data_IF_600557856648
#
_entry.id   IF_600557856648
#
_cell.length_a   1.000
_cell.length_b   1.000
_cell.length_c   1.000
_cell.angle_alpha   90.00
_cell.angle_beta   90.00
_cell.angle_gamma   90.00
#
_symmetry.space_group_name_H-M   'P 1'
#
loop_
_entity.id
_entity.type
_entity.pdbx_description
1 polymer ?
#
# COMPACT_ATOMS: atom_id res chain seq x y z
N UNK A 1 -14.28 -36.38 24.23
CA UNK A 1 -13.40 -35.27 25.01
C UNK A 1 -12.47 -34.97 24.05
N UNK A 2 -12.16 -33.27 23.73
CA UNK A 2 -10.90 -32.97 23.14
C UNK A 2 -11.23 -32.34 21.78
N UNK A 3 -11.50 -31.16 21.47
CA UNK A 3 -11.51 -30.00 20.70
C UNK A 3 -11.29 -30.01 19.27
N UNK A 4 -12.43 -29.49 18.68
CA UNK A 4 -12.03 -28.94 17.29
C UNK A 4 -11.32 -27.57 17.41
N UNK A 5 -10.33 -27.06 16.54
CA UNK A 5 -9.91 -25.92 16.58
C UNK A 5 -9.77 -25.46 14.83
N UNK A 6 -10.91 -24.49 14.46
CA UNK A 6 -10.74 -23.99 12.92
C UNK A 6 -9.42 -23.50 12.99
N UNK A 7 -8.88 -23.58 11.62
CA UNK A 7 -8.46 -22.46 10.70
C UNK A 7 -8.47 -23.62 9.16
N UNK A 8 -9.55 -23.79 8.81
CA UNK A 8 -9.25 -23.70 7.24
C UNK A 8 -9.66 -22.55 6.28
N UNK A 9 -8.34 -21.42 6.50
CA UNK A 9 -7.74 -20.54 5.46
C UNK A 9 -7.38 -21.59 4.33
N UNK A 10 -8.40 -21.74 3.45
CA UNK A 10 -8.48 -22.31 1.99
C UNK A 10 -7.44 -21.23 0.84
N UNK A 11 -6.43 -22.07 0.26
CA UNK A 11 -5.60 -21.66 -0.34
C UNK A 11 -5.76 -20.78 -1.44
N UNK A 12 -6.83 -20.57 -1.92
CA UNK A 12 -7.58 -19.70 -2.51
C UNK A 12 -7.82 -18.65 -2.86
N UNK A 13 -7.36 -18.22 -0.91
CA UNK A 13 -8.28 -16.78 -0.91
C UNK A 13 -6.67 -15.64 -0.42
N UNK A 14 -5.91 -16.53 -0.02
CA UNK A 14 -4.26 -16.18 0.35
C UNK A 14 -3.99 -15.38 -1.27
N UNK A 15 -4.28 -15.52 -2.17
CA UNK A 15 -3.69 -14.47 -3.61
C UNK A 15 -4.68 -13.33 -3.65
N UNK A 16 -5.84 -13.60 -3.57
CA UNK A 16 -6.43 -12.32 -3.33
C UNK A 16 -6.68 -10.94 -2.29
N UNK A 17 -5.85 -11.57 -1.66
CA UNK A 17 -5.60 -10.71 0.03
C UNK A 17 -4.66 -9.77 -1.03
N UNK A 18 -3.61 -10.45 -1.44
CA UNK A 18 -2.13 -9.48 -2.05
C UNK A 18 -2.40 -9.04 -3.04
N UNK A 19 -3.80 -9.07 -3.94
CA UNK A 19 -4.17 -8.20 -5.03
C UNK A 19 -4.42 -7.05 -5.05
N UNK A 20 -4.65 -6.24 -3.56
CA UNK A 20 -5.59 -5.35 -3.13
C UNK A 20 -4.50 -4.10 -2.01
N UNK A 21 -3.97 -4.37 -2.04
CA UNK A 21 -3.44 -2.65 -1.94
C UNK A 21 -4.31 -1.86 -3.63
N UNK A 22 -5.83 -1.47 -2.95
CA UNK A 22 -6.46 -1.36 -4.17
C UNK A 22 -5.69 -0.17 -5.10
N UNK A 23 -5.73 -0.27 -6.12
CA UNK A 23 -5.33 0.58 -7.18
C UNK A 23 -5.43 1.80 -6.49
N UNK A 24 -6.96 2.30 -6.24
CA UNK A 24 -7.30 3.10 -5.83
C UNK A 24 -6.61 4.15 -4.29
N UNK A 25 -6.33 2.70 -3.62
CA UNK A 25 -5.79 2.97 -2.20
C UNK A 25 -4.12 3.19 -2.16
N UNK A 26 -2.97 2.70 -3.49
CA UNK A 26 -2.22 2.29 -3.04
C UNK A 26 -1.48 3.50 -3.28
N UNK A 27 -1.79 5.04 -4.03
CA UNK A 27 -1.48 6.24 -4.05
C UNK A 27 -1.33 6.80 -2.77
N UNK A 28 -2.81 6.40 -1.82
CA UNK A 28 -3.15 7.24 -0.79
C UNK A 28 -1.50 6.62 0.28
N UNK A 29 -1.73 5.13 -0.12
CA UNK A 29 -1.00 4.73 1.74
C UNK A 29 0.22 4.59 1.12
N UNK A 30 0.99 5.00 0.19
CA UNK A 30 2.20 5.74 -0.18
C UNK A 30 2.22 6.50 0.40
N UNK A 31 1.52 7.85 0.22
CA UNK A 31 1.68 9.28 0.48
C UNK A 31 1.59 9.35 2.15
N UNK A 32 1.47 8.50 2.76
CA UNK A 32 0.81 8.25 4.49
C UNK A 32 1.99 7.18 5.11
N UNK A 33 2.78 6.59 4.51
CA UNK A 33 3.20 5.33 5.01
C UNK A 33 4.45 5.98 5.82
N UNK A 34 4.60 5.91 7.28
CA UNK A 34 4.85 5.93 8.60
C UNK A 34 6.44 6.26 8.35
N UNK A 35 6.73 5.01 7.37
CA UNK A 35 8.54 4.42 7.17
C UNK A 35 8.91 5.47 6.03
N UNK A 36 8.40 6.11 5.37
CA UNK A 36 8.68 6.90 3.97
C UNK A 36 9.45 8.23 4.69
N UNK A 37 10.14 8.42 4.38
CA UNK A 37 11.40 9.80 5.01
C UNK A 37 11.48 10.75 3.79
N UNK A 38 11.94 10.39 2.98
CA UNK A 38 12.06 11.03 1.56
C UNK A 38 10.97 10.99 0.37
N UNK A 39 10.73 12.36 -0.42
CA UNK A 39 9.98 11.94 -1.89
C UNK A 39 10.71 13.08 -2.68
N UNK A 40 10.35 12.58 -3.91
CA UNK A 40 11.09 13.27 -4.95
C UNK A 40 9.92 13.54 -5.62
N UNK A 41 9.50 14.52 -6.69
CA UNK A 41 8.09 14.68 -7.70
C UNK A 41 9.00 15.16 -8.93
N UNK A 42 8.75 14.98 -9.58
CA UNK A 42 9.14 15.13 -10.82
C UNK A 42 7.90 15.28 -11.81
N UNK A 43 7.95 16.81 -12.62
CA UNK A 43 6.90 16.90 -14.11
C UNK A 43 6.98 17.30 -15.11
N UNK A 44 6.41 16.82 -16.26
CA UNK A 44 6.84 17.23 -17.55
C UNK A 44 5.47 17.31 -18.44
N UNK A 45 5.00 18.23 -19.46
CA UNK A 45 4.35 18.62 -20.21
C UNK A 45 4.54 18.04 -21.73
N UNK A 46 3.72 17.08 -22.35
CA UNK A 46 3.98 16.84 -23.82
C UNK A 46 3.28 17.60 -24.22
N UNK A 47 3.35 17.69 -25.78
CA UNK A 47 3.55 18.51 -27.16
C UNK A 47 2.04 18.46 -27.09
N UNK A 48 1.37 17.29 -26.48
CA UNK A 48 -0.12 16.94 -27.12
C UNK A 48 -1.63 18.00 -25.75
N UNK A 49 -0.47 18.76 -25.12
CA UNK A 49 -0.88 19.49 -23.69
C UNK A 49 -0.88 18.48 -22.25
N UNK A 50 -0.92 17.33 -22.48
CA UNK A 50 -0.90 16.43 -21.29
C UNK A 50 0.17 16.31 -20.43
N UNK A 51 -0.34 16.64 -18.91
CA UNK A 51 1.31 16.66 -18.43
C UNK A 51 1.26 15.22 -17.35
N UNK A 52 2.46 15.21 -16.99
CA UNK A 52 2.59 13.72 -16.61
C UNK A 52 3.37 14.18 -15.17
N UNK A 53 2.92 13.52 -13.73
CA UNK A 53 3.52 13.97 -12.77
C UNK A 53 3.61 12.54 -11.96
N UNK A 54 5.20 12.22 -11.33
CA UNK A 54 5.67 10.80 -10.71
C UNK A 54 6.40 11.72 -9.31
N UNK A 55 6.13 10.62 -8.20
CA UNK A 55 6.36 11.10 -7.33
C UNK A 55 7.39 9.40 -6.94
N UNK A 56 8.42 9.36 -6.31
CA UNK A 56 9.12 8.49 -5.62
C UNK A 56 9.34 8.82 -4.12
N UNK A 57 9.24 7.62 -3.39
CA UNK A 57 9.50 7.83 -2.29
C UNK A 57 10.35 6.55 -1.58
N UNK A 58 10.78 7.51 -0.67
CA UNK A 58 12.37 6.27 0.34
C UNK A 58 12.18 6.44 1.59
N UNK A 59 12.54 5.67 2.28
CA UNK A 59 12.19 4.08 2.16
C UNK A 59 10.53 3.95 1.18
N UNK A 60 10.44 2.86 0.25
CA UNK A 60 9.55 2.37 -0.40
C UNK A 60 8.50 2.07 0.76
N UNK A 61 7.18 2.60 0.58
CA UNK A 61 5.82 2.48 1.03
C UNK A 61 5.63 1.35 0.09
N UNK A 62 3.83 0.78 0.56
CA UNK A 62 3.16 -0.60 0.14
C UNK A 62 4.06 -1.91 0.59
N UNK A 63 4.92 -1.85 1.21
CA UNK A 63 5.50 -3.09 1.59
C UNK A 63 4.41 -4.48 1.67
N UNK A 64 4.11 -5.70 1.12
CA UNK A 64 3.16 -6.44 1.51
C UNK A 64 3.76 -7.17 2.55
N UNK A 65 3.71 -7.05 3.36
CA UNK A 65 4.40 -7.64 5.05
C UNK A 65 3.42 -7.56 5.77
N UNK A 66 3.03 -9.11 6.36
CA UNK A 66 2.33 -9.02 7.39
C UNK A 66 2.54 -7.82 8.65
N UNK A 67 1.69 -7.04 8.85
CA UNK A 67 1.68 -5.97 9.81
C UNK A 67 2.22 -5.04 9.69
N UNK A 68 2.81 -4.45 8.26
CA UNK A 68 3.11 -2.91 7.94
C UNK A 68 2.40 -2.34 7.59
N UNK A 69 1.28 -2.62 7.37
CA UNK A 69 0.20 -1.52 7.00
C UNK A 69 -0.38 -1.26 8.10
N UNK A 70 -0.69 -1.75 9.08
CA UNK A 70 -0.80 -1.44 10.48
C UNK A 70 0.02 -0.64 11.43
N UNK A 71 1.36 -0.75 10.84
CA UNK A 71 2.55 0.12 11.31
C UNK A 71 2.69 1.50 10.28
N UNK A 72 2.43 1.12 9.34
CA UNK A 72 2.64 2.52 8.42
C UNK A 72 1.47 3.76 7.98
N UNK A 73 0.24 3.27 8.01
CA UNK A 73 -1.05 3.71 7.57
C UNK A 73 -1.84 4.00 8.90
N UNK A 74 -1.49 5.09 9.25
CA UNK A 74 -1.90 5.31 10.77
C UNK A 74 -3.53 6.16 10.65
N UNK A 75 -4.41 5.65 11.71
CA UNK A 75 -5.34 6.75 11.64
C UNK A 75 -5.20 7.99 11.37
N UNK A 76 -6.22 9.08 10.76
CA UNK A 76 -6.06 10.51 10.55
C UNK A 76 -6.21 10.99 12.05
N UNK A 77 -5.61 12.09 12.34
CA UNK A 77 -5.51 12.91 13.85
C UNK A 77 -7.32 13.43 14.09
N UNK A 78 -7.90 13.23 15.30
CA UNK A 78 -8.52 13.93 15.72
C UNK A 78 -8.73 15.39 16.08
#
# INVERSE_FOLDING_TARGET
>A
MGIVVRNQIRSDLVPKMNAYVSLSSGHFTAMVWKNTKKMGVGKASASDGSTFVVARYDPAGNVVNPGYYEENVLPPRK
#
